data_IF_795926750441
#
_entry.id   IF_795926750441
#
_cell.length_a   1.000
_cell.length_b   1.000
_cell.length_c   1.000
_cell.angle_alpha   90.00
_cell.angle_beta   90.00
_cell.angle_gamma   90.00
#
_symmetry.space_group_name_H-M   'P 1'
#
loop_
_entity.id
_entity.type
_entity.pdbx_description
1 polymer ?
#
# COMPACT_ATOMS: atom_id res chain seq x y z
N UNK A 1 -0.72 -14.21 0.31
CA UNK A 1 0.53 -13.14 -0.76
C UNK A 1 0.65 -12.11 0.38
N UNK A 2 1.98 -12.69 1.10
CA UNK A 2 2.46 -11.43 2.06
C UNK A 2 3.81 -10.75 1.79
N UNK A 3 3.53 -9.84 1.69
CA UNK A 3 5.33 -8.68 1.71
C UNK A 3 5.93 -8.73 2.48
N UNK A 4 5.16 -8.23 3.92
CA UNK A 4 5.78 -8.42 5.32
C UNK A 4 5.04 -8.32 6.27
N UNK A 5 5.41 -9.45 7.35
CA UNK A 5 4.98 -9.74 8.65
C UNK A 5 5.34 -9.03 9.51
N UNK A 6 4.50 -8.06 10.46
CA UNK A 6 5.26 -7.50 12.03
C UNK A 6 4.36 -7.83 12.81
N UNK A 7 4.72 -7.35 14.47
CA UNK A 7 4.19 -8.05 15.24
C UNK A 7 2.63 -8.46 15.42
N UNK A 8 1.70 -7.37 15.15
CA UNK A 8 0.64 -6.95 14.81
C UNK A 8 -0.15 -6.09 13.54
N UNK A 9 0.65 -6.82 12.32
CA UNK A 9 0.45 -6.39 11.61
C UNK A 9 0.95 -7.34 10.21
N UNK A 10 -0.12 -7.52 8.86
CA UNK A 10 0.22 -7.87 7.92
C UNK A 10 0.47 -7.09 6.55
N UNK A 11 1.41 -6.83 6.11
CA UNK A 11 1.50 -6.44 4.96
C UNK A 11 0.96 -7.03 3.46
N UNK A 12 0.04 -6.64 2.43
CA UNK A 12 -0.11 -7.35 1.19
C UNK A 12 -0.47 -6.39 0.27
N UNK A 13 -0.30 -6.76 -1.19
CA UNK A 13 -0.84 -6.26 -1.96
C UNK A 13 -2.66 -5.86 -2.21
N UNK A 14 -3.10 -4.45 -2.03
CA UNK A 14 -4.36 -4.73 -2.00
C UNK A 14 -5.31 -5.53 -3.29
N UNK A 15 -6.43 -6.05 -2.49
CA UNK A 15 -7.46 -7.10 -3.31
C UNK A 15 -7.69 -6.48 -4.54
N UNK A 16 -8.20 -5.29 -4.53
CA UNK A 16 -8.40 -4.41 -5.37
C UNK A 16 -7.51 -3.33 -6.01
N UNK A 17 -6.14 -3.02 -6.67
CA UNK A 17 -5.67 -2.46 -6.36
C UNK A 17 -6.28 -0.77 -7.48
N UNK A 18 -5.56 0.20 -6.58
CA UNK A 18 -6.38 1.79 -7.19
C UNK A 18 -5.38 1.42 -8.96
N UNK A 19 -4.22 1.70 -8.21
CA UNK A 19 -2.39 1.35 -9.07
C UNK A 19 -1.59 0.61 -8.89
N UNK A 20 -0.92 0.04 -9.55
CA UNK A 20 0.07 -0.83 -9.51
C UNK A 20 1.17 -0.22 -8.08
N UNK A 21 1.40 -1.11 -7.40
CA UNK A 21 2.20 -1.06 -6.30
C UNK A 21 1.39 -0.51 -5.11
N UNK A 22 -0.02 -0.68 -5.10
CA UNK A 22 -0.83 -0.54 -4.02
C UNK A 22 -0.82 -1.48 -3.37
N UNK A 23 -0.51 -1.05 -2.01
CA UNK A 23 -0.17 -2.02 -0.90
C UNK A 23 -1.38 -1.66 0.42
N UNK A 24 -1.48 -2.82 1.06
CA UNK A 24 -2.45 -2.49 2.31
C UNK A 24 -1.60 -3.34 3.56
N UNK A 25 -1.00 -2.34 4.64
CA UNK A 25 -0.84 -2.97 6.11
C UNK A 25 -2.65 -3.32 6.56
N UNK A 26 -2.90 -4.46 6.85
CA UNK A 26 -3.57 -4.87 7.56
C UNK A 26 -3.14 -4.97 9.34
N UNK A 27 -4.11 -4.55 10.06
CA UNK A 27 -3.69 -4.55 11.73
C UNK A 27 -4.61 -5.13 12.25
N UNK A 28 -3.81 -5.91 13.11
CA UNK A 28 -4.89 -6.67 13.93
C UNK A 28 -5.45 -5.96 15.28
N UNK A 29 -5.42 -4.75 15.43
CA UNK A 29 -5.65 -3.38 16.48
C UNK A 29 -5.59 -2.05 15.73
N UNK A 30 -6.61 -1.46 16.45
CA UNK A 30 -6.88 -0.28 15.48
C UNK A 30 -5.83 0.69 16.21
N UNK A 31 -5.14 1.54 14.84
CA UNK A 31 -3.84 2.89 15.39
C UNK A 31 -4.18 3.84 16.53
N UNK A 32 -5.71 4.00 17.25
CA UNK A 32 -5.65 5.28 18.38
C UNK A 32 -5.17 3.63 19.60
N UNK A 33 -5.00 2.71 19.23
CA UNK A 33 -4.87 1.72 20.29
C UNK A 33 -3.17 1.12 20.87
N UNK A 34 -2.53 1.43 19.44
CA UNK A 34 -0.85 0.77 19.40
C UNK A 34 -0.14 1.65 20.40
N UNK A 35 0.51 1.25 21.26
CA UNK A 35 1.55 1.71 22.02
C UNK A 35 2.79 2.56 21.41
N UNK A 36 3.70 3.68 21.49
CA UNK A 36 4.82 4.05 20.96
C UNK A 36 5.45 3.16 20.08
N UNK A 37 6.18 1.86 20.75
CA UNK A 37 6.85 0.95 19.91
C UNK A 37 6.35 0.13 19.06
N UNK A 38 4.50 -0.49 18.75
CA UNK A 38 3.99 -0.52 17.88
C UNK A 38 4.06 0.27 16.46
N UNK A 39 4.06 2.06 17.10
CA UNK A 39 3.76 3.31 15.97
C UNK A 39 5.10 3.05 15.38
N UNK A 40 6.17 2.94 16.04
CA UNK A 40 7.50 3.01 15.91
C UNK A 40 7.85 1.88 14.88
N UNK A 41 6.92 0.52 14.94
CA UNK A 41 7.12 -0.66 14.30
C UNK A 41 6.47 -0.42 12.80
N UNK A 42 5.74 0.31 13.29
CA UNK A 42 4.58 0.00 11.57
C UNK A 42 5.06 1.27 10.80
N UNK A 43 5.85 2.65 11.58
CA UNK A 43 6.45 3.27 10.44
C UNK A 43 7.56 2.99 10.38
N UNK A 44 8.51 2.24 10.52
CA UNK A 44 9.70 1.39 9.32
C UNK A 44 9.11 0.93 8.84
N UNK A 45 8.22 0.18 9.11
CA UNK A 45 7.66 -1.31 7.63
C UNK A 45 7.31 -0.59 6.65
N UNK A 46 6.09 0.83 6.72
CA UNK A 46 5.82 2.01 6.04
C UNK A 46 6.81 2.54 5.12
N UNK A 47 8.10 3.28 6.18
CA UNK A 47 9.07 3.59 5.46
C UNK A 47 9.84 2.83 4.31
N UNK A 48 10.04 1.01 4.64
CA UNK A 48 10.47 0.25 4.36
C UNK A 48 9.91 -0.15 2.51
N UNK A 49 8.15 0.26 2.82
CA UNK A 49 7.52 -0.53 1.49
C UNK A 49 7.57 0.69 0.68
N UNK A 50 7.29 1.73 1.28
CA UNK A 50 7.81 2.83 0.50
C UNK A 50 9.02 3.50 -0.60
N UNK A 51 9.64 2.61 0.21
CA UNK A 51 11.25 2.80 -0.63
C UNK A 51 11.42 1.46 -1.37
N UNK A 52 10.83 0.21 -1.09
CA UNK A 52 10.92 -0.93 -2.45
C UNK A 52 9.86 -0.12 -3.55
N UNK A 53 8.63 0.19 -3.40
CA UNK A 53 7.74 0.72 -4.38
C UNK A 53 8.31 1.74 -5.22
N UNK A 54 9.11 2.81 -4.40
CA UNK A 54 9.97 3.61 -4.92
C UNK A 54 11.22 2.94 -6.07
N UNK A 55 11.84 2.02 -5.52
CA UNK A 55 12.55 1.76 -6.65
C UNK A 55 12.28 0.75 -7.59
N UNK A 56 10.83 0.57 -7.45
CA UNK A 56 10.45 -0.36 -8.68
C UNK A 56 10.14 0.18 -9.46
N UNK A 57 8.95 0.99 -9.37
CA UNK A 57 7.54 1.88 -9.60
C UNK A 57 7.91 3.27 -10.38
N UNK A 58 9.32 3.73 -9.46
CA UNK A 58 9.03 5.18 -9.75
C UNK A 58 7.84 5.71 -9.83
N UNK A 59 7.44 6.29 -8.90
CA UNK A 59 5.91 6.70 -8.63
C UNK A 59 6.62 8.29 -8.40
N UNK A 60 6.04 9.26 -8.76
CA UNK A 60 6.07 11.03 -8.69
C UNK A 60 5.10 11.37 -7.30
N UNK A 61 4.38 10.28 -6.99
CA UNK A 61 4.06 11.12 -5.26
C UNK A 61 3.52 9.51 -4.23
N UNK A 62 2.69 9.68 -3.36
CA UNK A 62 2.09 8.78 -2.91
C UNK A 62 0.95 9.14 -2.43
N UNK A 63 -0.25 8.20 -1.83
CA UNK A 63 -1.17 9.04 -0.84
C UNK A 63 -0.96 7.54 0.06
N UNK A 64 -1.19 8.07 0.86
CA UNK A 64 -0.72 7.41 2.70
C UNK A 64 -2.16 7.40 2.96
N UNK A 65 -2.88 6.55 3.05
CA UNK A 65 -4.32 6.58 3.69
C UNK A 65 -4.14 5.93 5.23
N UNK A 66 -4.75 6.44 6.16
CA UNK A 66 -5.10 5.98 7.66
C UNK A 66 -6.15 5.66 7.50
N UNK A 67 -6.47 4.15 7.96
CA UNK A 67 -8.28 3.46 8.57
C UNK A 67 -7.77 3.43 10.10
N UNK A 68 -8.99 3.45 10.66
CA UNK A 68 -8.68 2.51 12.02
C UNK A 68 -8.20 1.23 12.19
N UNK A 69 -8.20 0.32 11.45
CA UNK A 69 -7.16 -0.91 11.15
C UNK A 69 -6.70 -1.14 9.96
N UNK A 70 -6.79 -0.11 9.13
CA UNK A 70 -4.94 0.01 8.08
C UNK A 70 -4.87 0.88 8.00
N UNK A 71 -3.33 0.58 7.00
CA UNK A 71 -2.93 1.64 6.27
C UNK A 71 -2.75 1.22 5.00
N UNK A 72 -2.94 2.31 4.20
CA UNK A 72 -3.11 1.94 2.86
C UNK A 72 -2.01 2.61 1.71
N UNK A 73 -1.19 2.38 0.99
CA UNK A 73 0.00 2.99 0.56
C UNK A 73 -0.51 3.03 -1.16
N UNK A 74 -0.54 4.18 -1.70
CA UNK A 74 -1.35 3.94 -2.91
C UNK A 74 -0.43 4.80 -3.81
N UNK A 75 1.01 4.22 -4.64
CA UNK A 75 2.25 5.31 -5.50
C UNK A 75 1.17 5.80 -6.39
N UNK A 76 1.14 7.15 -6.77
CA UNK A 76 0.35 7.94 -8.11
C UNK A 76 1.40 8.18 -8.81
N UNK A 77 1.16 8.96 -9.87
CA UNK A 77 1.54 9.55 -11.27
C UNK A 77 0.82 10.29 -12.08
N UNK A 78 1.31 11.35 -12.09
CA UNK A 78 0.42 12.38 -12.99
C UNK A 78 0.07 11.64 -14.92
N UNK A 79 -1.54 11.67 -14.26
CA UNK A 79 -2.44 10.74 -15.58
C UNK A 79 -2.58 9.60 -15.13
N UNK A 80 -2.70 9.49 -14.15
CA UNK A 80 -2.96 8.13 -14.02
C UNK A 80 -4.15 7.69 -13.25
N UNK A 81 -5.19 8.74 -13.43
CA UNK A 81 -6.35 8.94 -14.02
C UNK A 81 -7.09 9.33 -15.17
N UNK A 82 -7.38 7.94 -15.88
CA UNK A 82 -7.92 8.38 -16.99
C UNK A 82 -9.73 8.88 -17.34
N UNK A 83 -10.36 9.06 -18.56
CA UNK A 83 -11.42 9.36 -18.59
C UNK A 83 -12.70 8.24 -18.76
N UNK A 84 -12.09 7.06 -18.48
CA UNK A 84 -12.55 5.95 -17.85
C UNK A 84 -12.80 5.91 -16.04
N UNK A 85 -12.04 6.32 -15.82
CA UNK A 85 -12.53 7.12 -13.86
C UNK A 85 -13.24 7.82 -13.67
N UNK A 86 -13.42 8.21 -14.63
CA UNK A 86 -14.74 9.46 -14.65
C UNK A 86 -16.26 9.03 -14.85
N UNK A 87 -16.21 7.14 -15.17
CA UNK A 87 -17.02 6.37 -15.35
C UNK A 87 -17.21 5.32 -14.27
N UNK A 88 -16.52 5.38 -13.11
CA UNK A 88 -16.44 4.79 -11.97
C UNK A 88 -15.67 3.24 -12.82
N UNK A 89 -14.54 3.52 -13.68
CA UNK A 89 -13.73 2.07 -14.02
C UNK A 89 -12.17 2.98 -14.00
N UNK A 90 -11.67 2.04 -12.91
CA UNK A 90 -10.22 2.16 -12.69
C UNK A 90 -9.50 1.22 -13.83
N UNK A 91 -8.68 1.72 -14.35
CA UNK A 91 -7.53 0.52 -15.26
C UNK A 91 -6.59 0.16 -14.29
N UNK A 92 -6.11 -1.02 -14.07
CA UNK A 92 -4.65 -1.07 -13.14
C UNK A 92 -3.80 -2.13 -14.05
N UNK A 93 -3.02 -2.07 -14.61
CA UNK A 93 -1.98 -3.25 -15.33
C UNK A 93 -1.61 -4.27 -14.53
N UNK A 94 -1.78 -3.73 -13.24
CA UNK A 94 -1.39 -5.49 -12.45
C UNK A 94 -2.12 -5.46 -11.36
N UNK A 95 -2.20 -7.69 -11.74
CA UNK A 95 -2.79 -7.99 -10.30
C UNK A 95 -2.62 -7.58 -9.68
N UNK A 96 -2.80 -8.41 -8.29
CA UNK A 96 -2.55 -8.30 -6.82
C UNK A 96 -1.11 -9.33 -6.67
N UNK A 97 -1.53 -10.57 -7.72
CA UNK A 97 0.08 -11.34 -8.12
C UNK A 97 0.62 -10.82 -8.23
N UNK A 98 1.48 -10.03 -9.64
CA UNK A 98 1.78 -9.20 -9.93
C UNK A 98 2.92 -8.00 -9.48
N UNK A 99 1.91 -7.35 -8.63
CA UNK A 99 2.25 -6.45 -7.36
C UNK A 99 3.19 -7.35 -6.43
N UNK A 100 2.45 -8.14 -5.88
CA UNK A 100 3.53 -9.61 -4.81
C UNK A 100 4.71 -9.75 -5.73
N UNK A 101 4.88 -10.50 -6.59
CA UNK A 101 5.69 -10.93 -7.36
C UNK A 101 6.96 -10.02 -7.44
N UNK A 102 6.66 -8.16 -7.64
CA UNK A 102 7.54 -7.12 -8.33
C UNK A 102 7.80 -6.97 -6.73
N UNK A 103 7.45 -7.01 -5.68
CA UNK A 103 7.92 -6.51 -4.13
C UNK A 103 8.14 -7.24 -3.19
N UNK A 104 8.13 -8.79 -3.71
CA UNK A 104 8.64 -9.84 -2.87
C UNK A 104 10.22 -9.59 -2.56
#
# INVERSE_FOLDING_TARGET
>A
MILKKGNFFVVKPAERPLNSGHVVFKLGRKIPELSDEELRELSEALIQIVSKIKEVYRPEGYNILLFEDAVEVVPRWCGDISFNALMGLKTTPQTPRMIYEALK
#
